data_IF_371391203468
#
_entry.id   IF_371391203468
#
_cell.length_a   1.000
_cell.length_b   1.000
_cell.length_c   1.000
_cell.angle_alpha   90.00
_cell.angle_beta   90.00
_cell.angle_gamma   90.00
#
_symmetry.space_group_name_H-M   'P 1'
#
loop_
_entity.id
_entity.type
_entity.pdbx_description
1 polymer ?
#
# COMPACT_ATOMS: atom_id res chain seq x y z
N UNK A 1 33.83 -9.71 6.14
CA UNK A 1 32.40 -8.40 6.46
C UNK A 1 32.71 -8.28 5.27
N UNK A 2 31.61 -8.93 3.72
CA UNK A 2 31.56 -8.34 2.87
C UNK A 2 31.06 -6.41 3.06
N UNK A 3 31.31 -5.63 2.07
CA UNK A 3 31.11 -4.36 1.68
C UNK A 3 29.40 -4.25 1.25
N UNK A 4 28.95 -5.38 0.79
CA UNK A 4 27.43 -5.36 1.33
C UNK A 4 26.81 -5.56 2.04
N UNK A 5 27.02 -6.08 3.33
CA UNK A 5 26.52 -6.09 4.84
C UNK A 5 26.07 -4.24 4.88
N UNK A 6 27.13 -3.51 4.99
CA UNK A 6 27.31 -2.30 5.14
C UNK A 6 25.76 -1.34 4.59
N UNK A 7 25.64 -1.72 3.19
CA UNK A 7 24.51 -0.84 2.87
C UNK A 7 23.36 -0.90 3.36
N UNK A 8 22.73 -2.67 3.68
CA UNK A 8 21.88 -2.98 3.99
C UNK A 8 20.74 -2.47 5.35
N UNK A 9 21.65 -2.19 6.27
CA UNK A 9 21.23 -2.10 7.55
C UNK A 9 20.62 -0.46 7.46
N UNK A 10 21.13 0.45 6.97
CA UNK A 10 20.77 2.04 6.62
C UNK A 10 19.96 1.97 5.82
N UNK A 11 19.46 1.34 5.02
CA UNK A 11 18.15 1.03 3.74
C UNK A 11 17.17 0.64 4.28
N UNK A 12 16.97 -0.51 5.52
CA UNK A 12 15.88 -1.50 6.48
C UNK A 12 15.48 -0.13 6.84
N UNK A 13 16.45 0.85 7.58
CA UNK A 13 16.01 2.11 8.82
C UNK A 13 15.36 2.99 7.76
N UNK A 14 15.86 3.54 6.40
CA UNK A 14 15.11 4.18 6.00
C UNK A 14 13.60 3.32 5.17
N UNK A 15 13.54 2.61 4.85
CA UNK A 15 12.47 1.55 4.66
C UNK A 15 11.41 1.65 5.64
N UNK A 16 12.00 1.11 6.82
CA UNK A 16 10.54 1.70 7.83
C UNK A 16 10.38 3.07 8.29
N UNK A 17 11.33 3.99 8.20
CA UNK A 17 10.54 5.11 8.31
C UNK A 17 9.69 5.80 6.86
N UNK A 18 9.65 5.15 6.13
CA UNK A 18 8.94 5.08 4.76
C UNK A 18 7.73 4.59 5.04
N UNK A 19 7.41 3.34 5.70
CA UNK A 19 6.30 2.73 6.17
C UNK A 19 5.96 3.41 7.28
N UNK A 20 6.62 3.90 8.32
CA UNK A 20 5.83 4.85 9.42
C UNK A 20 5.37 6.39 8.74
N UNK A 21 5.68 6.71 7.80
CA UNK A 21 5.20 7.76 7.28
C UNK A 21 3.78 8.07 6.33
N UNK A 22 4.17 6.42 5.17
CA UNK A 22 2.61 6.32 4.57
C UNK A 22 1.73 5.67 5.89
N UNK A 23 1.57 4.76 6.71
CA UNK A 23 0.63 4.75 7.57
C UNK A 23 0.00 5.81 8.06
N UNK A 24 0.86 6.81 8.59
CA UNK A 24 0.51 7.80 9.46
C UNK A 24 -0.52 8.84 8.49
N UNK A 25 -0.15 8.52 6.81
CA UNK A 25 -0.50 9.98 6.03
C UNK A 25 -1.61 8.93 5.57
N UNK A 26 -2.15 7.93 5.40
CA UNK A 26 -3.31 7.09 5.34
C UNK A 26 -4.39 7.00 5.39
N UNK A 27 -4.96 7.20 6.77
CA UNK A 27 -5.92 7.39 7.68
C UNK A 27 -6.15 8.58 7.02
N UNK A 28 -5.10 9.70 7.27
CA UNK A 28 -5.63 11.20 6.41
C UNK A 28 -6.58 11.34 5.39
N UNK A 29 -5.64 10.55 4.26
CA UNK A 29 -6.06 10.63 2.87
C UNK A 29 -7.56 9.99 2.79
N UNK A 30 -7.59 8.75 3.17
CA UNK A 30 -9.12 8.12 2.64
C UNK A 30 -10.07 8.52 3.81
N UNK A 31 -9.78 9.32 4.60
CA UNK A 31 -11.03 10.52 5.69
C UNK A 31 -11.52 11.20 4.45
N UNK A 32 -10.41 11.56 4.08
CA UNK A 32 -10.61 12.81 2.82
C UNK A 32 -11.59 12.28 2.01
N UNK A 33 -11.35 11.14 1.12
CA UNK A 33 -11.78 10.34 0.01
C UNK A 33 -13.41 9.60 0.99
N UNK A 34 -13.34 9.46 1.89
CA UNK A 34 -15.19 9.13 2.26
C UNK A 34 -15.95 10.57 2.52
N UNK A 35 -15.14 11.32 2.92
CA UNK A 35 -15.73 13.38 2.76
C UNK A 35 -15.92 13.03 1.37
N UNK A 36 -15.72 13.09 0.32
CA UNK A 36 -15.81 13.43 -0.77
C UNK A 36 -16.42 12.72 -1.52
N UNK A 37 -16.78 11.83 -0.96
CA UNK A 37 -17.92 10.87 -1.71
C UNK A 37 -19.33 11.03 -1.20
N UNK A 38 -18.77 11.74 0.39
CA UNK A 38 -20.42 11.96 1.23
C UNK A 38 -20.82 13.64 0.35
N UNK A 39 -19.87 14.30 -0.16
CA UNK A 39 -20.08 15.72 -0.72
C UNK A 39 -20.89 15.48 -1.51
N UNK A 40 -20.16 14.65 -2.53
CA UNK A 40 -20.66 13.85 -3.76
C UNK A 40 -22.44 14.32 -4.12
N UNK A 41 -22.60 12.92 -2.81
CA UNK A 41 -23.79 12.85 -3.19
C UNK A 41 -24.89 13.44 -2.66
N UNK A 42 -24.56 14.53 -1.82
CA UNK A 42 -24.62 15.87 -1.03
C UNK A 42 -24.95 16.76 -1.96
N UNK A 43 -24.26 16.91 -2.50
CA UNK A 43 -24.15 18.44 -3.86
C UNK A 43 -25.51 17.75 -4.74
N UNK A 44 -25.15 16.58 -5.52
CA UNK A 44 -26.23 16.02 -6.50
C UNK A 44 -27.39 16.22 -5.91
N UNK A 45 -27.44 16.03 -4.63
CA UNK A 45 -29.12 16.17 -3.63
C UNK A 45 -29.63 17.55 -4.02
N UNK A 46 -28.91 19.07 -3.18
CA UNK A 46 -28.92 19.97 -3.81
C UNK A 46 -29.80 20.11 -5.12
N UNK A 47 -28.33 19.83 -6.40
CA UNK A 47 -28.87 20.18 -7.45
C UNK A 47 -30.65 19.36 -7.52
N UNK A 48 -30.72 18.44 -7.63
CA UNK A 48 -32.17 17.39 -7.49
C UNK A 48 -33.19 18.31 -6.59
N UNK A 49 -32.85 18.59 -5.29
CA UNK A 49 -33.85 19.20 -4.76
C UNK A 49 -34.04 20.35 -5.84
N UNK A 50 -33.30 21.72 -6.51
CA UNK A 50 -33.43 22.89 -6.71
C UNK A 50 -34.08 22.09 -8.43
N UNK A 51 -34.12 21.36 -9.32
CA UNK A 51 -34.99 20.77 -10.25
C UNK A 51 -36.33 20.57 -9.80
N UNK A 52 -36.87 19.84 -8.87
CA UNK A 52 -38.16 19.51 -8.14
C UNK A 52 -38.77 20.70 -7.70
N UNK A 53 -37.95 21.72 -7.17
CA UNK A 53 -38.37 23.13 -6.52
C UNK A 53 -39.46 23.72 -7.98
N UNK A 54 -38.07 24.10 -9.52
CA UNK A 54 -38.60 24.53 -10.53
C UNK A 54 -39.94 23.52 -10.89
N UNK A 55 -39.52 22.39 -11.21
CA UNK A 55 -41.12 21.78 -11.44
C UNK A 55 -42.06 21.75 -10.93
N UNK A 56 -42.44 22.21 -9.22
CA UNK A 56 -43.42 22.07 -9.09
C UNK A 56 -44.10 23.69 -9.04
N UNK A 57 -43.63 24.37 -9.91
CA UNK A 57 -44.49 25.66 -10.23
C UNK A 57 -45.95 25.20 -10.70
N UNK A 58 -46.87 26.27 -10.89
CA UNK A 58 -48.24 25.75 -11.42
C UNK A 58 -48.55 25.89 -12.66
N UNK A 59 -47.45 25.94 -13.82
CA UNK A 59 -47.57 25.74 -15.25
C UNK A 59 -46.89 24.90 -15.33
N UNK A 60 -45.96 23.89 -14.94
CA UNK A 60 -45.63 22.79 -15.05
C UNK A 60 -46.31 21.41 -15.03
N UNK A 61 -45.81 20.78 -16.52
CA UNK A 61 -46.66 19.75 -16.73
C UNK A 61 -46.20 18.69 -15.41
N UNK A 62 -47.31 17.73 -15.80
CA UNK A 62 -47.28 16.92 -14.50
C UNK A 62 -46.74 15.78 -14.36
N UNK A 63 -45.42 15.05 -15.72
CA UNK A 63 -44.79 14.41 -16.56
C UNK A 63 -43.62 14.69 -15.93
N UNK A 64 -42.85 16.40 -15.74
CA UNK A 64 -41.98 17.15 -15.36
C UNK A 64 -42.00 16.75 -13.76
N UNK A 65 -42.98 17.17 -13.10
CA UNK A 65 -43.04 16.76 -11.64
C UNK A 65 -42.48 15.93 -11.51
N UNK A 66 -42.85 14.68 -11.91
CA UNK A 66 -42.81 13.17 -11.93
C UNK A 66 -41.59 12.82 -11.90
N UNK A 67 -40.33 13.23 -13.24
CA UNK A 67 -40.04 13.20 -13.64
C UNK A 67 -38.55 13.95 -12.83
N UNK A 68 -38.55 14.78 -12.68
CA UNK A 68 -37.83 15.47 -11.04
C UNK A 68 -38.03 14.94 -9.87
N UNK A 69 -39.29 14.29 -9.15
CA UNK A 69 -39.11 13.27 -8.29
C UNK A 69 -38.21 12.21 -8.62
N UNK A 70 -38.91 11.58 -9.68
CA UNK A 70 -37.32 10.37 -9.56
C UNK A 70 -36.75 10.71 -9.40
N UNK A 71 -35.96 11.47 -10.29
CA UNK A 71 -34.47 12.03 -9.93
C UNK A 71 -34.30 12.20 -8.26
N UNK A 72 -35.01 13.17 -7.62
CA UNK A 72 -34.44 13.06 -6.44
C UNK A 72 -34.64 11.58 -5.19
N UNK A 73 -35.01 10.78 -5.99
CA UNK A 73 -35.24 9.33 -5.41
C UNK A 73 -34.29 8.94 -5.50
N UNK A 74 -33.88 8.30 -6.62
CA UNK A 74 -32.57 7.97 -7.01
C UNK A 74 -31.15 8.33 -6.33
N UNK A 75 -31.32 9.55 -6.35
CA UNK A 75 -30.02 10.77 -6.31
C UNK A 75 -29.92 10.44 -4.73
N UNK A 76 -31.31 10.22 -3.45
CA UNK A 76 -31.48 10.10 -2.31
C UNK A 76 -30.93 8.79 -2.25
N UNK A 77 -31.51 7.15 -2.74
CA UNK A 77 -31.07 5.79 -2.73
C UNK A 77 -29.36 6.00 -3.17
N UNK A 78 -28.75 6.48 -3.80
CA UNK A 78 -27.34 6.77 -4.06
C UNK A 78 -26.14 7.50 -2.98
N UNK A 79 -27.02 8.39 -2.29
CA UNK A 79 -26.33 9.15 -0.79
C UNK A 79 -26.46 8.34 0.38
N UNK A 80 -27.98 7.83 0.13
CA UNK A 80 -28.23 7.29 2.26
C UNK A 80 -28.61 5.63 1.93
N UNK A 81 -28.37 4.87 0.70
CA UNK A 81 -28.79 3.77 0.48
C UNK A 81 -27.90 2.85 0.96
N UNK A 82 -27.90 1.82 0.34
CA UNK A 82 -27.62 0.54 0.60
C UNK A 82 -25.56 0.50 0.19
N UNK A 83 -25.84 0.95 -1.03
CA UNK A 83 -24.60 1.01 -1.78
C UNK A 83 -23.31 1.29 -0.86
N UNK A 84 -23.73 3.01 -0.66
CA UNK A 84 -22.87 3.99 -0.01
C UNK A 84 -22.91 3.47 1.20
N UNK A 85 -23.35 2.97 2.35
CA UNK A 85 -23.20 2.36 3.55
C UNK A 85 -22.50 1.70 3.47
N UNK A 86 -22.70 0.33 2.56
CA UNK A 86 -21.94 -0.99 2.43
C UNK A 86 -20.22 -0.03 1.85
N UNK A 87 -19.80 0.78 0.82
CA UNK A 87 -18.97 1.26 0.60
C UNK A 87 -18.26 1.64 1.84
N UNK A 88 -18.93 2.64 2.74
CA UNK A 88 -18.31 3.20 3.68
C UNK A 88 -17.70 2.76 4.56
N UNK A 89 -18.40 1.66 5.24
CA UNK A 89 -18.20 -0.03 5.94
C UNK A 89 -17.32 -0.36 5.65
N UNK A 90 -17.31 -1.13 4.38
CA UNK A 90 -16.02 -1.71 3.77
C UNK A 90 -14.98 -1.01 3.54
N UNK A 91 -14.77 0.04 3.17
CA UNK A 91 -13.87 0.86 3.12
C UNK A 91 -13.02 1.20 4.65
N UNK A 92 -13.67 1.33 5.73
CA UNK A 92 -12.71 1.20 6.69
C UNK A 92 -13.12 -0.80 7.40
N UNK A 93 -13.71 -1.19 7.34
CA UNK A 93 -12.85 -2.53 7.39
C UNK A 93 -11.90 -3.27 6.47
N UNK A 94 -11.91 -2.76 5.08
CA UNK A 94 -10.99 -4.08 4.51
C UNK A 94 -10.20 -3.14 3.77
N UNK A 95 -9.86 -2.19 4.09
CA UNK A 95 -8.95 -1.03 3.18
C UNK A 95 -7.96 0.01 4.41
N UNK A 96 -9.09 0.50 5.14
CA UNK A 96 -8.60 1.39 6.45
C UNK A 96 -7.76 0.52 7.59
N UNK A 97 -8.46 -0.48 7.90
CA UNK A 97 -7.85 -0.83 9.44
C UNK A 97 -7.16 -2.11 9.37
N UNK A 98 -6.82 -2.99 7.94
CA UNK A 98 -5.86 -3.33 7.73
C UNK A 98 -4.01 -3.09 7.56
N UNK A 99 -4.53 -1.57 6.79
CA UNK A 99 -3.15 -0.59 7.03
C UNK A 99 -2.60 -0.32 8.50
N UNK A 100 -3.77 0.09 8.98
CA UNK A 100 -3.49 0.68 10.67
C UNK A 100 -2.83 -0.23 11.55
N UNK A 101 -3.63 -1.51 11.10
CA UNK A 101 -2.64 -2.73 12.21
C UNK A 101 -1.48 -3.50 11.95
N UNK A 102 -0.53 -2.76 10.18
CA UNK A 102 0.83 -2.46 10.34
C UNK A 102 1.62 -1.66 10.98
N UNK A 103 1.14 -1.11 12.52
CA UNK A 103 1.88 -0.32 12.95
C UNK A 103 2.13 -1.37 14.16
N UNK A 104 1.65 -2.14 14.12
CA UNK A 104 2.19 -3.28 15.52
C UNK A 104 3.54 -3.94 15.13
N UNK A 105 2.99 -4.56 13.26
CA UNK A 105 4.69 -5.05 13.06
C UNK A 105 5.85 -3.90 13.01
N UNK A 106 5.08 -2.83 12.38
CA UNK A 106 6.69 -1.92 12.08
C UNK A 106 6.60 -1.61 13.73
N UNK A 107 6.02 -1.25 14.98
CA UNK A 107 6.33 -1.09 16.40
C UNK A 107 7.31 -1.93 16.60
N UNK A 108 6.95 -3.49 16.56
CA UNK A 108 8.17 -4.45 17.01
C UNK A 108 9.22 -4.49 16.29
N UNK A 109 9.17 -4.28 14.59
CA UNK A 109 10.68 -3.90 14.01
C UNK A 109 11.60 -3.04 14.52
N UNK A 110 10.93 -1.91 15.35
CA UNK A 110 11.25 -0.76 15.40
C UNK A 110 11.93 -0.38 16.67
N UNK A 111 11.81 -1.60 17.71
CA UNK A 111 11.92 -2.14 19.01
C UNK A 111 13.29 -3.18 19.03
N UNK A 112 13.10 -4.08 17.65
CA UNK A 112 14.14 -4.60 17.37
C UNK A 112 15.47 -4.05 16.79
N UNK A 113 15.71 -2.87 16.05
CA UNK A 113 16.12 -2.19 15.48
C UNK A 113 16.91 -1.49 16.92
N UNK A 114 16.19 -0.46 17.73
CA UNK A 114 16.99 -0.02 19.24
C UNK A 114 17.72 -0.69 19.69
N UNK A 115 17.22 -2.29 20.05
CA UNK A 115 18.00 -3.29 20.86
C UNK A 115 18.73 -3.46 20.04
N UNK A 116 19.38 -3.53 18.68
CA UNK A 116 20.31 -3.98 17.87
C UNK A 116 21.43 -3.26 17.96
N UNK A 117 21.11 -1.49 18.06
CA UNK A 117 21.88 -0.56 17.94
C UNK A 117 22.53 -0.57 19.42
N UNK A 118 21.64 -0.81 20.89
CA UNK A 118 21.85 -0.83 22.13
C UNK A 118 23.03 -1.98 22.11
N UNK A 119 23.00 -3.35 21.60
CA UNK A 119 24.21 -4.19 21.30
C UNK A 119 25.02 -3.81 20.21
N UNK A 120 24.86 -3.18 19.59
CA UNK A 120 26.37 -2.84 19.05
C UNK A 120 26.96 -1.64 19.17
N UNK A 121 26.80 -0.92 20.32
CA UNK A 121 27.07 0.16 21.04
C UNK A 121 28.05 -0.39 22.41
N UNK A 122 27.59 -1.34 22.98
CA UNK A 122 28.19 -2.18 24.41
C UNK A 122 29.44 -3.12 23.58
N UNK A 123 28.94 -3.44 21.98
CA UNK A 123 30.12 -4.86 21.32
C UNK A 123 31.54 -3.72 21.11
N UNK A 124 31.04 -2.61 20.93
CA UNK A 124 31.82 -1.87 20.09
C UNK A 124 32.73 -0.96 21.37
N UNK A 125 32.09 -0.49 22.50
CA UNK A 125 33.32 -0.19 23.99
C UNK A 125 33.56 -1.35 24.22
N UNK A 126 33.11 -2.74 24.56
CA UNK A 126 33.77 -4.01 24.52
C UNK A 126 35.30 -4.17 24.07
N UNK A 127 35.05 -4.19 23.07
CA UNK A 127 36.16 -4.54 21.49
C UNK A 127 37.29 -3.24 21.84
N UNK A 128 37.25 -1.87 22.01
CA UNK A 128 37.71 -0.84 22.00
C UNK A 128 38.55 -0.96 23.47
N UNK A 129 37.96 -1.49 24.50
CA UNK A 129 39.00 -1.56 25.49
C UNK A 129 39.31 -2.46 25.20
N UNK A 130 39.66 -4.08 24.46
CA UNK A 130 40.32 -5.08 24.04
C UNK A 130 41.62 -4.27 23.55
N UNK A 131 41.03 -3.55 22.02
CA UNK A 131 41.87 -3.08 21.08
C UNK A 131 43.07 -2.36 21.89
N UNK A 132 42.64 -1.48 22.61
CA UNK A 132 43.32 -0.63 23.79
C UNK A 132 44.68 -1.09 23.94
N UNK A 133 44.35 -2.37 24.82
CA UNK A 133 45.24 -3.36 25.87
C UNK A 133 46.20 -4.34 24.60
N UNK A 134 45.65 -4.85 23.82
CA UNK A 134 46.08 -5.43 22.71
C UNK A 134 47.40 -4.37 22.55
N UNK A 135 47.36 -3.30 21.34
CA UNK A 135 47.71 -1.93 21.44
C UNK A 135 48.79 -1.37 22.28
N UNK A 136 48.47 -1.05 23.57
CA UNK A 136 49.68 -0.52 25.07
C UNK A 136 50.68 -1.85 25.48
N UNK A 137 50.19 -3.20 24.89
CA UNK A 137 51.02 -4.51 25.14
C UNK A 137 51.98 -4.41 24.00
N UNK A 138 51.47 -4.52 22.86
CA UNK A 138 52.63 -4.98 21.74
C UNK A 138 53.85 -3.51 21.81
N UNK A 139 53.31 -2.01 22.42
CA UNK A 139 54.19 -0.82 22.56
C UNK A 139 55.02 -1.43 23.67
N UNK A 140 55.06 -1.84 24.29
CA UNK A 140 55.90 -2.49 25.56
C UNK A 140 56.64 -3.50 25.27
N UNK A 141 56.67 -4.08 24.30
CA UNK A 141 56.89 -5.50 23.30
C UNK A 141 56.13 -6.67 24.87
N UNK A 142 55.15 -6.10 24.92
CA UNK A 142 55.08 -7.28 26.76
C UNK A 142 53.99 -8.48 26.10
N UNK A 143 53.99 -10.09 26.24
CA UNK A 143 52.86 -10.82 26.39
C UNK A 143 51.88 -10.51 26.74
N UNK A 144 50.90 -10.87 26.13
CA UNK A 144 49.27 -10.31 26.68
C UNK A 144 48.81 -11.41 27.68
N UNK A 145 49.51 -12.67 27.78
CA UNK A 145 49.36 -13.59 28.92
C UNK A 145 49.75 -12.96 29.92
N UNK A 146 50.70 -12.17 30.47
CA UNK A 146 51.05 -11.31 31.80
C UNK A 146 49.95 -10.33 32.23
N UNK A 147 49.26 -10.50 31.58
CA UNK A 147 47.75 -9.24 32.45
C UNK A 147 46.79 -10.35 32.29
N UNK A 148 46.52 -10.29 34.16
CA UNK A 148 45.35 -10.74 34.56
C UNK A 148 44.00 -10.09 34.00
N UNK A 149 43.91 -8.71 33.47
CA UNK A 149 42.70 -8.56 33.09
C UNK A 149 42.31 -8.55 31.54
N UNK A 150 43.41 -8.96 31.02
CA UNK A 150 42.95 -9.39 29.62
C UNK A 150 41.75 -10.18 29.16
N UNK A 151 42.26 -11.45 29.81
CA UNK A 151 41.13 -12.86 29.95
C UNK A 151 40.12 -12.07 30.00
N UNK A 152 39.58 -11.53 31.19
CA UNK A 152 38.45 -10.95 31.30
C UNK A 152 37.32 -9.91 30.05
N UNK A 153 38.59 -8.56 29.51
CA UNK A 153 37.74 -8.13 28.14
C UNK A 153 37.78 -8.68 27.22
N UNK A 154 38.20 -9.97 26.98
CA UNK A 154 38.06 -10.83 25.95
C UNK A 154 36.88 -11.40 26.22
N UNK A 155 36.65 -12.30 27.31
CA UNK A 155 35.53 -12.67 27.30
C UNK A 155 33.77 -11.53 27.45
N UNK A 156 34.51 -10.65 28.08
CA UNK A 156 33.10 -9.11 28.10
C UNK A 156 33.01 -9.13 26.32
N UNK A 157 34.35 -8.81 25.62
CA UNK A 157 33.41 -8.94 24.37
C UNK A 157 32.84 -9.46 23.37
N UNK A 158 33.11 -10.93 23.92
CA UNK A 158 32.82 -11.87 23.14
C UNK A 158 31.25 -12.43 23.69
N UNK A 159 30.90 -12.08 24.89
CA UNK A 159 29.58 -11.87 24.90
C UNK A 159 29.33 -11.09 24.69
N UNK A 160 29.89 -9.53 24.24
CA UNK A 160 28.72 -8.75 24.01
C UNK A 160 28.61 -8.82 22.50
N UNK A 161 29.56 -9.35 21.64
CA UNK A 161 29.34 -10.14 20.18
C UNK A 161 28.22 -11.00 19.86
N UNK A 162 28.11 -12.21 20.84
CA UNK A 162 26.35 -13.32 21.27
C UNK A 162 25.56 -12.52 21.18
N UNK A 163 25.66 -10.94 22.26
CA UNK A 163 24.21 -10.73 22.09
C UNK A 163 23.93 -9.70 21.19
N UNK A 164 24.81 -9.18 20.46
CA UNK A 164 24.52 -8.19 19.09
C UNK A 164 24.27 -9.58 18.02
N UNK A 165 24.93 -10.24 18.27
CA UNK A 165 24.34 -11.40 16.72
C UNK A 165 22.82 -12.00 17.07
N UNK A 166 22.63 -12.05 18.04
CA UNK A 166 21.34 -12.51 18.46
C UNK A 166 20.21 -11.34 18.33
N UNK A 167 20.83 -10.00 18.74
CA UNK A 167 20.21 -8.88 18.43
C UNK A 167 19.85 -8.66 16.63
N UNK A 168 20.99 -8.92 16.07
CA UNK A 168 20.83 -8.71 14.67
C UNK A 168 20.16 -9.41 14.27
N UNK A 169 19.90 -10.99 14.09
CA UNK A 169 18.66 -11.86 14.07
C UNK A 169 17.57 -11.56 14.47
N UNK A 170 17.32 -11.05 15.33
CA UNK A 170 16.02 -10.75 15.91
C UNK A 170 15.54 -9.64 14.62
N UNK A 171 15.88 -8.65 14.99
CA UNK A 171 15.85 -7.39 13.68
C UNK A 171 15.59 -8.31 12.35
N UNK A 172 16.28 -8.42 11.83
CA UNK A 172 15.91 -9.11 10.56
C UNK A 172 15.01 -10.10 10.66
N UNK A 173 14.88 -10.80 11.15
CA UNK A 173 13.41 -11.66 11.45
C UNK A 173 12.32 -11.16 11.29
N UNK A 174 12.40 -9.66 11.91
CA UNK A 174 11.33 -9.08 12.33
C UNK A 174 11.20 -7.88 11.04
N UNK A 175 12.15 -7.35 10.32
CA UNK A 175 11.93 -6.78 9.34
C UNK A 175 11.65 -7.77 8.08
N UNK A 176 11.72 -8.58 7.72
CA UNK A 176 11.18 -9.63 7.09
C UNK A 176 9.93 -9.86 7.30
N UNK A 177 9.21 -9.80 8.34
CA UNK A 177 8.29 -9.97 8.66
C UNK A 177 7.21 -8.72 8.15
N UNK A 178 7.95 -7.89 8.73
CA UNK A 178 7.10 -6.29 8.39
C UNK A 178 6.93 -6.05 6.90
N UNK A 179 8.45 -6.01 6.40
CA UNK A 179 8.22 -6.30 4.63
C UNK A 179 7.07 -7.11 3.98
N UNK A 180 7.28 -8.62 4.22
CA UNK A 180 6.16 -9.34 4.06
C UNK A 180 4.32 -8.84 4.09
N UNK A 181 4.34 -8.02 5.66
CA UNK A 181 3.25 -7.71 5.94
C UNK A 181 2.59 -6.74 5.12
N UNK A 182 3.75 -5.99 5.04
CA UNK A 182 3.47 -4.44 4.11
C UNK A 182 3.10 -4.72 2.90
N UNK A 183 3.56 -6.10 1.48
CA UNK A 183 3.48 -5.98 0.60
C UNK A 183 2.14 -6.91 0.67
N UNK A 184 1.75 -7.78 1.54
CA UNK A 184 0.64 -8.20 1.45
C UNK A 184 -0.42 -7.45 1.47
N UNK A 185 -0.76 -6.97 2.95
CA UNK A 185 -1.32 -5.92 3.14
C UNK A 185 -1.84 -4.56 1.46
N UNK A 186 -0.88 -4.52 1.65
CA UNK A 186 -0.42 -3.06 0.28
C UNK A 186 -1.22 -3.43 -1.03
N UNK A 187 -1.11 -4.82 -1.23
CA UNK A 187 -1.53 -5.52 -2.66
C UNK A 187 -2.98 -5.41 -2.32
N UNK A 188 -3.53 -6.50 -1.00
CA UNK A 188 -4.77 -6.53 -0.95
C UNK A 188 -5.56 -5.65 -0.80
N UNK A 189 -5.69 -4.57 0.20
CA UNK A 189 -5.89 -3.33 0.39
C UNK A 189 -6.26 -2.42 -0.78
N UNK A 190 -4.86 -2.16 -1.66
CA UNK A 190 -5.33 -1.29 -3.35
C UNK A 190 -6.29 -2.06 -3.58
N UNK A 191 -6.27 -3.45 -4.01
CA UNK A 191 -7.46 -4.44 -5.13
C UNK A 191 -8.86 -4.39 -4.67
N UNK A 192 -8.65 -4.03 -3.01
CA UNK A 192 -10.19 -3.80 -2.34
C UNK A 192 -11.04 -2.50 -2.40
N UNK A 193 -9.98 -1.53 -2.66
CA UNK A 193 -10.06 0.30 -2.52
C UNK A 193 -10.49 0.54 -3.41
N UNK A 194 -9.63 -0.33 -4.97
CA UNK A 194 -10.50 -0.08 -6.57
C UNK A 194 -11.64 -0.74 -6.60
N UNK A 195 -11.68 -1.76 -6.06
CA UNK A 195 -13.17 -2.80 -6.01
C UNK A 195 -14.49 -1.89 -5.64
N UNK A 196 -13.96 -1.49 -4.19
CA UNK A 196 -15.09 -1.08 -3.38
C UNK A 196 -15.44 0.10 -4.29
N UNK A 197 -14.48 1.43 -4.79
CA UNK A 197 -14.86 2.94 -5.80
C UNK A 197 -15.35 2.43 -7.15
N UNK A 198 -14.98 1.17 -7.67
CA UNK A 198 -15.61 1.21 -9.08
C UNK A 198 -16.98 0.87 -8.71
N UNK A 199 -17.22 -0.50 -7.56
CA UNK A 199 -18.46 -0.73 -6.91
C UNK A 199 -19.83 0.98 -6.78
N UNK A 200 -18.69 1.54 -5.55
CA UNK A 200 -19.88 2.64 -5.50
C UNK A 200 -19.90 3.74 -6.73
N UNK A 201 -19.41 3.98 -7.57
CA UNK A 201 -19.42 4.85 -9.04
C UNK A 201 -20.12 3.98 -9.53
N UNK A 202 -20.36 3.00 -10.10
CA UNK A 202 -21.33 2.01 -10.82
C UNK A 202 -22.44 2.34 -10.23
N UNK A 203 -23.30 2.32 -8.61
CA UNK A 203 -24.09 2.40 -7.99
C UNK A 203 -24.45 4.09 -8.69
N UNK A 204 -23.69 5.23 -8.76
CA UNK A 204 -23.62 6.93 -8.95
C UNK A 204 -24.18 6.37 -10.65
N UNK A 205 -23.58 6.06 -11.28
CA UNK A 205 -23.58 6.08 -12.60
C UNK A 205 -25.65 5.50 -12.79
N UNK A 206 -25.85 4.96 -12.29
CA UNK A 206 -27.29 3.67 -12.55
C UNK A 206 -28.10 5.02 -11.50
N UNK A 207 -27.94 5.52 -10.99
CA UNK A 207 -28.55 6.76 -10.11
C UNK A 207 -29.23 7.61 -11.41
N UNK A 208 -27.80 7.90 -11.77
CA UNK A 208 -27.80 9.03 -12.86
C UNK A 208 -28.42 8.69 -14.22
N UNK A 209 -28.50 8.09 -14.12
CA UNK A 209 -29.05 7.37 -16.09
C UNK A 209 -30.72 6.30 -15.52
N UNK A 210 -31.18 5.95 -14.76
CA UNK A 210 -32.26 4.93 -14.44
C UNK A 210 -33.10 5.91 -14.32
N UNK A 211 -33.31 7.47 -14.26
CA UNK A 211 -34.21 8.62 -14.28
C UNK A 211 -34.70 8.96 -15.69
N UNK A 212 -34.06 8.20 -16.66
CA UNK A 212 -34.56 8.94 -17.89
C UNK A 212 -33.88 7.52 -19.08
N UNK A 213 -35.13 7.13 -19.94
CA UNK A 213 -34.74 6.21 -20.67
C UNK A 213 -33.90 6.23 -21.68
N UNK A 214 -33.70 7.61 -21.98
CA UNK A 214 -32.75 7.67 -23.30
C UNK A 214 -31.42 8.20 -22.92
N UNK A 215 -31.29 8.61 -21.60
CA UNK A 215 -29.87 8.63 -21.42
C UNK A 215 -29.37 6.99 -20.40
N UNK A 216 -30.51 6.57 -20.23
CA UNK A 216 -29.90 4.43 -20.11
C UNK A 216 -29.79 4.49 -21.34
N UNK A 217 -30.21 4.15 -21.89
CA UNK A 217 -30.42 3.49 -23.61
C UNK A 217 -28.57 4.50 -23.72
N UNK A 218 -28.13 5.72 -24.44
CA UNK A 218 -26.74 6.11 -24.11
C UNK A 218 -26.02 5.61 -23.48
N UNK A 219 -26.01 5.14 -22.00
CA UNK A 219 -25.05 4.79 -21.06
C UNK A 219 -24.65 3.39 -21.27
N UNK A 220 -25.92 2.83 -21.83
CA UNK A 220 -26.06 0.95 -22.66
C UNK A 220 -24.65 1.13 -23.74
N UNK A 221 -25.30 2.15 -24.68
CA UNK A 221 -23.92 1.80 -26.02
C UNK A 221 -23.15 2.41 -25.74
N UNK A 222 -22.87 3.41 -24.77
CA UNK A 222 -21.80 3.81 -24.68
C UNK A 222 -20.55 2.53 -24.10
N UNK A 223 -21.04 2.17 -23.03
CA UNK A 223 -20.60 0.94 -22.22
C UNK A 223 -19.79 0.01 -23.52
N UNK A 224 -21.00 -0.30 -24.34
CA UNK A 224 -20.70 -1.52 -25.42
C UNK A 224 -19.48 -0.86 -26.32
N UNK A 225 -19.46 -0.24 -26.53
CA UNK A 225 -18.82 0.85 -27.71
C UNK A 225 -17.29 0.34 -26.61
N UNK A 226 -17.37 0.94 -25.70
CA UNK A 226 -15.81 1.06 -25.07
C UNK A 226 -15.62 -0.57 -24.64
N UNK A 227 -16.48 -1.55 -24.87
CA UNK A 227 -15.89 -2.89 -24.30
C UNK A 227 -15.46 -3.64 -25.66
N UNK A 228 -16.08 -3.39 -26.64
CA UNK A 228 -15.90 -3.51 -28.21
C UNK A 228 -13.97 -3.17 -28.38
N UNK A 229 -13.60 -1.97 -28.32
CA UNK A 229 -12.44 -1.14 -28.34
C UNK A 229 -11.55 -1.74 -26.97
N UNK A 230 -11.58 -2.46 -26.19
CA UNK A 230 -10.87 -2.87 -24.63
C UNK A 230 -10.81 -4.15 -25.70
N UNK A 231 -11.64 -5.31 -26.14
CA UNK A 231 -11.60 -6.50 -26.73
C UNK A 231 -10.55 -6.56 -27.79
N UNK A 232 -10.87 -5.23 -28.74
CA UNK A 232 -10.66 -5.38 -29.80
C UNK A 232 -8.88 -4.92 -29.56
N UNK A 233 -8.42 -4.17 -28.52
CA UNK A 233 -7.17 -3.50 -28.32
C UNK A 233 -6.26 -5.27 -27.35
N UNK A 234 -6.92 -5.32 -26.65
CA UNK A 234 -6.51 -6.78 -26.90
C UNK A 234 -6.16 -8.14 -27.33
N UNK A 235 -6.82 -8.41 -28.29
CA UNK A 235 -6.78 -9.14 -29.43
C UNK A 235 -5.92 -8.78 -30.73
N UNK A 236 -5.80 -7.28 -30.71
CA UNK A 236 -4.52 -6.84 -31.22
C UNK A 236 -2.86 -6.61 -30.78
N UNK A 237 -2.90 -6.77 -29.32
CA UNK A 237 -2.31 -7.14 -28.50
C UNK A 237 -1.37 -8.46 -28.40
N UNK A 238 -2.04 -9.85 -28.17
CA UNK A 238 -2.25 -10.99 -28.51
C UNK A 238 -1.31 -11.64 -30.31
N UNK A 239 -2.14 -10.53 -30.99
CA UNK A 239 -2.20 -10.96 -32.17
C UNK A 239 -0.25 -10.52 -32.46
N UNK A 240 -0.30 -9.55 -32.20
CA UNK A 240 1.63 -9.23 -31.85
C UNK A 240 2.53 -9.60 -31.11
N UNK A 241 1.70 -10.23 -29.72
CA UNK A 241 2.79 -11.26 -29.15
C UNK A 241 3.13 -12.32 -30.08
N UNK A 242 1.99 -13.21 -30.51
CA UNK A 242 2.27 -13.77 -31.17
C UNK A 242 2.69 -13.96 -32.43
N UNK A 243 3.16 -12.83 -33.15
CA UNK A 243 3.83 -12.52 -34.42
C UNK A 243 5.31 -12.46 -33.97
N UNK A 244 5.42 -11.76 -32.66
CA UNK A 244 6.91 -11.72 -32.28
C UNK A 244 7.43 -12.76 -31.83
N UNK A 245 6.82 -13.63 -30.82
CA UNK A 245 7.34 -15.20 -30.88
C UNK A 245 7.56 -15.86 -32.51
N UNK A 246 6.56 -15.85 -33.29
CA UNK A 246 6.69 -16.60 -34.34
C UNK A 246 8.57 -16.42 -35.32
N UNK A 247 8.64 -14.89 -34.87
CA UNK A 247 9.40 -14.38 -35.94
C UNK A 247 10.96 -14.37 -35.09
N UNK A 248 10.68 -14.84 -33.71
CA UNK A 248 12.29 -15.44 -32.61
C UNK A 248 12.36 -16.42 -33.02
N UNK A 249 10.97 -17.79 -32.95
CA UNK A 249 11.54 -18.89 -33.50
C UNK A 249 12.09 -19.06 -35.41
N UNK A 250 11.77 -18.10 -36.24
CA UNK A 250 12.03 -18.68 -37.35
C UNK A 250 13.67 -17.98 -38.03
N UNK A 251 13.97 -16.89 -36.52
CA UNK A 251 15.54 -16.57 -36.53
C UNK A 251 16.62 -17.50 -35.73
N UNK A 252 15.83 -18.60 -35.14
CA UNK A 252 16.59 -19.57 -34.59
C UNK A 252 16.92 -20.70 -35.54
N UNK A 253 15.67 -20.98 -36.18
CA UNK A 253 16.02 -22.25 -36.80
C UNK A 253 17.26 -22.25 -38.50
N UNK A 254 17.63 -20.65 -38.57
CA UNK A 254 18.72 -20.37 -38.96
C UNK A 254 20.33 -20.82 -38.95
N UNK A 255 19.85 -21.67 -37.68
CA UNK A 255 21.58 -22.12 -36.95
C UNK A 255 22.10 -23.56 -36.90
N UNK A 256 21.25 -24.37 -37.56
CA UNK A 256 21.39 -25.36 -37.98
C UNK A 256 21.25 -25.81 -39.32
N UNK A 257 22.14 -26.04 -40.09
CA UNK A 257 22.70 -26.76 -41.01
C UNK A 257 23.91 -27.15 -41.06
N UNK A 258 25.11 -27.99 -41.43
CA UNK A 258 26.52 -28.82 -41.17
C UNK A 258 27.13 -27.99 -41.53
#
# INVERSE_FOLDING_TARGET
>A
MSMQQDFVHPRQLDDMRAIHAAINSFSGVMTKMMVLMKELGTTLGHVSHSFDALASLTFTKDEVKQYARKCGGEIISMKEGIAFCEYNKLVHEDVLHPVEQLKESLKEAEQAAKAEKSAFEKYKKAKQRVDKQEKAFAEKSKPLDTSKSYPTHVRARNKALVSLQNCNNKFEERFVMLTSDVESVTSTALRRYLELNAGYMTSVVDALTKTDPTVEEAAVFYRQEKQAHRQSAVEQCCLQVNSDLSTAHASQGYRFDP
#
